data_IF_758080893187
#
_entry.id   IF_758080893187
#
_cell.length_a   1.000
_cell.length_b   1.000
_cell.length_c   1.000
_cell.angle_alpha   90.00
_cell.angle_beta   90.00
_cell.angle_gamma   90.00
#
_symmetry.space_group_name_H-M   'P 1'
#
loop_
_entity.id
_entity.type
_entity.pdbx_description
1 polymer ?
#
# COMPACT_ATOMS: atom_id res chain seq x y z
N UNK A 1 46.23 -29.08 -16.42
CA UNK A 1 45.48 -28.78 -15.91
C UNK A 1 44.93 -27.55 -15.39
N UNK A 2 44.29 -26.72 -15.62
CA UNK A 2 44.13 -25.51 -14.58
C UNK A 2 42.90 -25.52 -13.68
N UNK A 3 43.10 -25.77 -12.46
CA UNK A 3 41.95 -25.55 -11.28
C UNK A 3 41.83 -24.26 -11.06
N UNK A 4 40.53 -24.56 -11.90
CA UNK A 4 39.17 -22.45 -12.01
C UNK A 4 38.84 -22.85 -10.58
N UNK A 5 39.61 -21.83 -9.78
CA UNK A 5 39.67 -21.36 -8.37
C UNK A 5 38.00 -21.30 -8.06
N UNK A 6 37.85 -22.34 -6.80
CA UNK A 6 36.38 -21.97 -6.55
C UNK A 6 36.07 -20.22 -5.45
N UNK A 7 36.32 -19.62 -5.81
CA UNK A 7 36.13 -18.59 -5.34
C UNK A 7 35.44 -17.38 -5.87
N UNK A 8 34.99 -17.15 -6.65
CA UNK A 8 33.42 -16.55 -7.72
C UNK A 8 32.52 -17.72 -7.07
N UNK A 9 32.01 -17.61 -6.51
CA UNK A 9 30.68 -18.19 -5.90
C UNK A 9 30.07 -17.64 -4.51
N UNK A 10 31.01 -16.82 -3.85
CA UNK A 10 30.43 -16.29 -2.23
C UNK A 10 30.46 -14.41 -3.00
N UNK A 11 30.65 -14.12 -3.86
CA UNK A 11 31.23 -13.30 -4.24
C UNK A 11 29.42 -12.36 -4.93
N UNK A 12 28.46 -13.44 -5.36
CA UNK A 12 26.96 -12.93 -6.18
C UNK A 12 25.68 -13.15 -4.72
N UNK A 13 26.06 -13.63 -3.87
CA UNK A 13 25.76 -14.09 -2.29
C UNK A 13 25.61 -12.19 -1.46
N UNK A 14 26.17 -11.61 -1.52
CA UNK A 14 26.57 -10.97 -1.16
C UNK A 14 25.94 -9.41 -1.86
N UNK A 15 26.25 -9.61 -2.95
CA UNK A 15 25.15 -8.29 -4.10
C UNK A 15 23.36 -8.62 -3.81
N UNK A 16 22.80 -9.71 -3.66
CA UNK A 16 21.42 -9.55 -3.26
C UNK A 16 21.19 -9.44 -1.93
N UNK A 17 22.24 -9.11 -0.93
CA UNK A 17 21.71 -8.49 0.69
C UNK A 17 21.63 -6.76 0.29
N UNK A 18 21.92 -6.46 -0.84
CA UNK A 18 22.06 -5.31 -1.18
C UNK A 18 20.85 -4.59 -2.56
N UNK A 19 19.85 -5.44 -2.42
CA UNK A 19 18.58 -5.21 -3.07
C UNK A 19 18.02 -3.80 -2.36
N UNK A 20 18.32 -2.34 -2.68
CA UNK A 20 17.78 -1.29 -2.00
C UNK A 20 16.14 -1.97 -2.00
N UNK A 21 15.63 -1.52 -0.99
CA UNK A 21 14.16 -1.31 -0.89
C UNK A 21 13.59 -0.38 -2.19
N UNK A 22 12.86 -0.94 -3.21
CA UNK A 22 12.61 -0.23 -4.40
C UNK A 22 12.07 1.27 -4.19
N UNK A 23 10.88 0.69 -3.56
CA UNK A 23 10.02 1.55 -3.12
C UNK A 23 10.97 2.28 -1.74
N UNK A 24 11.42 3.54 -1.47
CA UNK A 24 12.13 3.99 -0.64
C UNK A 24 11.42 3.70 0.96
N UNK A 25 11.16 4.88 1.83
CA UNK A 25 10.43 4.41 2.99
C UNK A 25 9.03 5.24 2.92
N UNK A 26 8.53 5.15 1.40
CA UNK A 26 7.19 6.06 1.45
C UNK A 26 5.97 5.50 2.39
N UNK A 27 5.31 6.43 2.77
CA UNK A 27 4.13 5.77 3.18
C UNK A 27 2.75 6.63 3.22
N UNK A 28 2.09 6.03 3.34
CA UNK A 28 0.61 7.05 2.96
C UNK A 28 0.37 7.42 4.60
N UNK A 29 -0.03 8.70 4.54
CA UNK A 29 -0.39 9.29 6.30
C UNK A 29 -1.76 9.33 5.51
N UNK A 30 -2.74 9.19 6.44
CA UNK A 30 -4.55 9.25 6.71
C UNK A 30 -4.64 10.48 7.39
N UNK A 31 -5.88 11.30 7.44
CA UNK A 31 -6.52 12.22 8.03
C UNK A 31 -6.07 11.99 10.08
N UNK A 32 -6.18 10.88 10.22
CA UNK A 32 -6.16 10.11 11.56
C UNK A 32 -4.88 10.51 12.30
N UNK A 33 -3.73 10.88 11.68
CA UNK A 33 -2.18 10.21 11.61
C UNK A 33 -1.79 8.93 11.23
N UNK A 34 -2.59 7.90 11.28
CA UNK A 34 -2.68 6.72 10.56
C UNK A 34 -0.94 6.71 9.76
N UNK A 35 0.00 6.18 9.45
CA UNK A 35 0.82 5.95 8.85
C UNK A 35 0.59 4.69 8.22
N UNK A 36 0.80 4.01 6.69
CA UNK A 36 0.88 2.53 5.81
C UNK A 36 1.88 2.70 5.22
N UNK A 37 3.00 1.50 5.12
CA UNK A 37 3.97 1.89 4.58
C UNK A 37 3.47 1.55 3.17
N UNK A 38 4.08 1.51 1.90
CA UNK A 38 3.56 1.87 0.33
C UNK A 38 3.69 0.15 0.20
N UNK A 39 4.41 -0.28 0.76
CA UNK A 39 4.84 -1.63 0.77
C UNK A 39 3.08 -2.73 1.28
N UNK A 40 2.99 -2.10 2.45
CA UNK A 40 1.59 -2.50 3.15
C UNK A 40 0.62 -2.57 2.05
N UNK A 41 0.34 -1.36 1.32
CA UNK A 41 -0.16 -0.82 0.15
C UNK A 41 -0.42 -1.85 -0.61
N UNK A 42 0.56 -2.46 -1.49
CA UNK A 42 0.57 -3.07 -2.22
C UNK A 42 0.15 -4.73 -2.10
N UNK A 43 0.52 -5.01 -0.99
CA UNK A 43 0.25 -6.33 -0.43
C UNK A 43 -1.24 -6.28 -0.06
N UNK A 44 -1.81 -5.01 0.39
CA UNK A 44 -3.49 -5.12 0.74
C UNK A 44 -4.24 -4.76 -0.74
N UNK A 45 -3.51 -4.17 -2.07
CA UNK A 45 -4.42 -4.52 -3.82
C UNK A 45 -4.42 -5.84 -4.10
N UNK A 46 -3.72 -6.70 -3.47
CA UNK A 46 -3.40 -8.47 -4.34
C UNK A 46 -5.08 -8.76 -3.59
N UNK A 47 -5.68 -8.21 -2.56
CA UNK A 47 -6.89 -8.69 -1.73
C UNK A 47 -7.99 -8.08 -2.51
N UNK A 48 -7.62 -6.82 -3.02
CA UNK A 48 -9.49 -6.31 -4.00
C UNK A 48 -9.49 -6.69 -4.51
N UNK A 49 -11.02 -6.35 -5.09
CA UNK A 49 -11.80 -6.92 -5.89
C UNK A 49 -13.12 -6.11 -6.19
N UNK A 50 -13.53 -6.46 -7.79
CA UNK A 50 -14.61 -5.61 -8.40
C UNK A 50 -16.03 -5.13 -7.50
N UNK A 51 -16.55 -7.00 -6.61
CA UNK A 51 -17.71 -6.97 -5.91
C UNK A 51 -17.31 -6.12 -4.49
N UNK A 52 -16.25 -5.87 -4.24
CA UNK A 52 -15.81 -4.93 -2.69
C UNK A 52 -16.65 -4.11 -3.33
N UNK A 53 -16.62 -3.18 -4.78
CA UNK A 53 -17.32 -2.08 -4.39
C UNK A 53 -18.51 -1.88 -4.21
N UNK A 54 -18.61 -0.69 -3.31
CA UNK A 54 -20.01 0.03 -3.24
C UNK A 54 -20.53 1.73 -3.17
N UNK A 55 -21.67 1.79 -3.83
CA UNK A 55 -22.29 3.26 -4.00
C UNK A 55 -21.73 4.24 -3.18
N UNK A 56 -21.26 3.93 -1.74
CA UNK A 56 -20.77 4.67 -1.12
C UNK A 56 -19.12 5.40 -0.77
N UNK A 57 -18.70 4.67 -1.71
CA UNK A 57 -16.90 4.84 -1.78
C UNK A 57 -16.52 5.70 -2.87
N UNK A 58 -16.02 6.64 -2.41
CA UNK A 58 -15.30 7.74 -3.03
C UNK A 58 -15.27 7.52 -4.58
N UNK A 59 -15.70 7.98 -5.72
CA UNK A 59 -14.84 7.78 -7.02
C UNK A 59 -13.40 7.67 -6.68
N UNK A 60 -13.42 7.35 -8.64
CA UNK A 60 -11.75 7.44 -8.43
C UNK A 60 -11.48 8.60 -9.51
N UNK A 61 -10.21 8.93 -9.81
CA UNK A 61 -10.70 10.14 -10.73
C UNK A 61 -10.26 10.02 -12.33
N UNK A 62 -10.11 8.75 -12.99
CA UNK A 62 -10.54 8.26 -14.07
C UNK A 62 -12.12 7.96 -14.45
N UNK A 63 -12.88 7.62 -13.43
CA UNK A 63 -14.16 7.17 -13.54
C UNK A 63 -14.05 5.87 -14.31
N UNK A 64 -13.06 5.45 -14.33
CA UNK A 64 -12.89 3.52 -14.74
C UNK A 64 -13.41 2.66 -13.72
N UNK A 65 -13.60 1.37 -14.11
CA UNK A 65 -14.11 0.22 -13.12
C UNK A 65 -12.55 0.42 -12.56
N UNK A 66 -13.30 -0.02 -10.94
CA UNK A 66 -12.09 -0.16 -10.21
C UNK A 66 -11.67 -1.15 -9.41
N UNK A 67 -10.81 -2.04 -8.57
CA UNK A 67 -10.95 -3.39 -7.73
C UNK A 67 -11.26 -2.20 -6.50
N UNK A 68 -11.60 -2.57 -5.20
CA UNK A 68 -11.34 -2.03 -3.84
C UNK A 68 -11.27 -2.65 -2.55
N UNK A 69 -10.65 -2.69 -1.61
CA UNK A 69 -10.23 -3.47 -0.50
C UNK A 69 -10.95 -2.78 0.50
N UNK A 70 -11.87 -3.14 1.39
CA UNK A 70 -12.29 -1.83 2.87
C UNK A 70 -12.02 -2.88 3.84
N UNK A 71 -11.71 -2.07 4.73
CA UNK A 71 -11.14 -2.93 5.98
C UNK A 71 -11.47 -1.56 6.97
N UNK A 72 -11.34 -1.97 8.55
CA UNK A 72 -11.68 -1.33 9.87
C UNK A 72 -10.45 -1.62 10.83
N UNK A 73 -9.86 -0.42 11.56
CA UNK A 73 -8.94 -0.47 12.72
C UNK A 73 -9.54 0.53 13.75
N UNK A 74 -9.57 -0.16 15.12
CA UNK A 74 -9.80 0.39 16.32
C UNK A 74 -9.34 1.48 16.78
N UNK A 75 -9.82 2.44 17.30
CA UNK A 75 -8.63 4.01 17.59
C UNK A 75 -8.47 3.56 19.16
N UNK A 76 -7.52 3.37 18.93
CA UNK A 76 -6.53 3.36 20.01
C UNK A 76 -6.34 4.47 21.15
N UNK A 77 -7.10 3.91 22.26
CA UNK A 77 -8.18 4.52 23.42
C UNK A 77 -9.34 4.63 23.41
N UNK A 78 -10.11 4.60 22.13
CA UNK A 78 -11.44 4.47 22.34
C UNK A 78 -11.87 3.11 21.39
N UNK A 79 -12.00 1.98 22.03
CA UNK A 79 -12.86 0.68 21.47
C UNK A 79 -13.90 0.74 21.35
N UNK A 80 -14.72 2.14 21.08
CA UNK A 80 -16.15 2.18 20.70
C UNK A 80 -16.20 2.52 19.46
N UNK A 81 -14.93 3.05 18.66
CA UNK A 81 -14.57 3.62 17.68
C UNK A 81 -13.64 2.76 16.85
N UNK A 82 -13.16 3.32 15.53
CA UNK A 82 -13.21 2.33 14.16
C UNK A 82 -12.86 3.47 13.08
N UNK A 83 -11.86 3.51 12.99
CA UNK A 83 -10.94 4.19 11.38
C UNK A 83 -11.75 3.10 9.91
N UNK A 84 -12.65 3.64 9.36
CA UNK A 84 -12.67 2.81 7.86
C UNK A 84 -11.18 3.20 6.62
N UNK A 85 -10.83 2.19 6.20
CA UNK A 85 -10.02 2.74 5.15
C UNK A 85 -10.65 2.07 3.90
N UNK A 86 -10.54 2.22 2.25
CA UNK A 86 -10.83 2.11 1.72
C UNK A 86 -9.17 1.92 0.43
N UNK A 87 -8.85 1.12 0.09
CA UNK A 87 -8.11 0.84 -1.03
C UNK A 87 -8.72 0.24 -2.62
N UNK A 88 -8.58 1.78 -3.54
CA UNK A 88 -9.25 1.44 -4.64
C UNK A 88 -7.79 0.92 -5.70
N UNK A 89 -7.73 0.21 -6.35
CA UNK A 89 -7.01 -0.51 -7.10
C UNK A 89 -7.69 -0.23 -9.11
N UNK A 90 -6.47 1.14 -9.84
CA UNK A 90 -7.55 0.95 -11.25
C UNK A 90 -6.08 1.43 -12.33
N UNK A 91 -6.61 1.94 -13.54
CA UNK A 91 -5.61 1.41 -14.17
C UNK A 91 -4.42 0.49 -15.18
N UNK A 92 -3.72 1.00 -16.05
CA UNK A 92 -3.11 -0.09 -16.52
C UNK A 92 -1.67 1.04 -16.85
N UNK A 93 -0.58 0.87 -16.12
CA UNK A 93 -0.15 -0.51 -14.89
C UNK A 93 -1.23 0.29 -13.61
N UNK A 94 -0.92 -0.48 -12.54
CA UNK A 94 -1.87 -0.11 -11.39
C UNK A 94 -1.57 1.14 -10.88
N UNK A 95 -2.80 1.86 -10.59
CA UNK A 95 -2.79 3.04 -9.59
C UNK A 95 -3.30 2.67 -8.23
N UNK A 96 -2.93 3.53 -7.13
CA UNK A 96 -3.56 3.72 -6.06
C UNK A 96 -4.56 4.41 -5.19
N UNK A 97 -5.31 4.56 -4.89
CA UNK A 97 -6.14 5.58 -4.42
C UNK A 97 -6.49 5.30 -2.94
N UNK A 98 -5.94 5.34 -1.41
CA UNK A 98 -6.29 5.23 -0.41
C UNK A 98 -6.90 6.26 0.42
N UNK A 99 -7.90 5.62 0.86
CA UNK A 99 -8.71 6.79 1.39
C UNK A 99 -8.91 6.32 3.12
N UNK A 100 -9.20 7.28 3.55
CA UNK A 100 -10.54 6.83 5.08
C UNK A 100 -11.12 7.64 5.49
N UNK A 101 -12.05 6.83 6.33
CA UNK A 101 -13.34 7.43 6.18
C UNK A 101 -12.95 8.15 7.52
N UNK A 102 -13.16 10.02 7.61
CA UNK A 102 -12.87 10.76 8.49
C UNK A 102 -13.67 11.83 8.53
N UNK A 103 -14.72 12.63 9.68
CA UNK A 103 -15.53 13.82 9.38
C UNK A 103 -16.39 13.93 8.96
N UNK A 104 -17.33 12.42 8.91
CA UNK A 104 -18.41 12.34 7.67
C UNK A 104 -17.91 12.08 6.21
N UNK A 105 -16.42 12.17 5.94
CA UNK A 105 -16.41 11.82 4.51
C UNK A 105 -15.37 11.05 4.49
N UNK A 106 -15.09 10.56 2.87
CA UNK A 106 -13.73 9.68 2.17
C UNK A 106 -12.83 10.67 2.22
N UNK A 107 -11.72 11.01 3.02
CA UNK A 107 -10.85 11.69 2.50
C UNK A 107 -9.73 10.69 1.97
N UNK A 108 -8.76 11.47 1.25
CA UNK A 108 -7.58 10.38 0.81
C UNK A 108 -6.47 10.96 1.55
N UNK A 109 -5.84 9.70 1.74
CA UNK A 109 -4.40 9.61 2.50
C UNK A 109 -2.97 9.75 1.25
N UNK A 110 -2.61 10.80 1.75
CA UNK A 110 -1.68 11.16 0.95
C UNK A 110 -0.02 10.14 0.84
N UNK A 111 0.72 10.04 -0.38
CA UNK A 111 1.80 9.41 0.07
C UNK A 111 2.63 10.23 -0.13
N UNK A 112 3.72 9.97 0.97
CA UNK A 112 5.01 11.02 1.38
C UNK A 112 6.04 10.39 1.08
N UNK A 113 7.46 10.83 1.43
CA UNK A 113 8.91 9.97 1.78
C UNK A 113 8.55 10.02 3.37
N UNK A 114 8.82 8.65 3.58
CA UNK A 114 9.02 8.40 5.34
C UNK A 114 10.08 8.97 5.99
N UNK A 115 9.86 9.79 6.69
CA UNK A 115 10.78 10.67 7.74
C UNK A 115 12.25 9.72 7.99
#
# INVERSE_FOLDING_TARGET
MKFLSTATAAALASLLLLVPTVYGNRQYKCPSGDTFEEATIMDLANKAREENNRDSHPGIPTHESCKSYFFTRKIPGDDSKQYAYLLQVYGQPPTYQFSQQFNYGWQQCSLENGS
#
